data_IF_781508588585
#
_entry.id   IF_781508588585
#
_cell.length_a   1.000
_cell.length_b   1.000
_cell.length_c   1.000
_cell.angle_alpha   90.00
_cell.angle_beta   90.00
_cell.angle_gamma   90.00
#
_symmetry.space_group_name_H-M   'P 1'
#
loop_
_entity.id
_entity.type
_entity.pdbx_description
1 polymer ?
#
# COMPACT_ATOMS: atom_id res chain seq x y z
N UNK A 1 5.50 19.59 -5.68
CA UNK A 1 4.61 18.08 -4.97
C UNK A 1 4.03 18.20 -4.08
N UNK A 2 2.53 18.51 -3.71
CA UNK A 2 1.82 18.56 -2.97
C UNK A 2 1.95 17.32 -2.03
N UNK A 3 2.16 17.64 -0.69
CA UNK A 3 1.94 16.81 0.45
C UNK A 3 0.42 16.60 0.67
N UNK A 4 0.33 15.53 0.58
CA UNK A 4 -1.25 14.64 1.14
C UNK A 4 -1.36 15.78 2.39
N UNK A 5 -2.65 16.06 3.13
CA UNK A 5 -3.13 16.49 4.19
C UNK A 5 -3.01 15.21 5.36
N UNK A 6 -2.52 15.75 6.44
CA UNK A 6 -2.64 14.90 7.39
C UNK A 6 -3.34 14.50 7.55
N UNK A 7 -4.87 15.07 7.66
CA UNK A 7 -6.30 15.01 7.86
C UNK A 7 -6.80 13.44 6.83
N UNK A 8 -6.12 13.86 5.77
CA UNK A 8 -6.52 12.60 4.48
C UNK A 8 -5.34 11.59 4.83
N UNK A 9 -4.73 11.53 5.06
CA UNK A 9 -3.92 10.34 5.39
C UNK A 9 -4.64 9.07 6.85
N UNK A 10 -4.75 10.50 7.73
CA UNK A 10 -5.56 9.53 8.86
C UNK A 10 -6.95 9.11 8.72
N UNK A 11 -7.68 9.54 7.51
CA UNK A 11 -8.73 9.25 7.20
C UNK A 11 -8.78 7.50 6.25
N UNK A 12 -7.19 7.79 5.41
CA UNK A 12 -7.30 6.51 4.74
C UNK A 12 -6.34 5.28 5.71
N UNK A 13 -5.57 6.01 6.65
CA UNK A 13 -4.70 4.74 7.44
C UNK A 13 -6.33 4.32 8.22
N UNK A 14 -7.30 4.84 8.68
CA UNK A 14 -8.22 4.16 9.63
C UNK A 14 -9.36 3.35 8.69
N UNK A 15 -9.40 4.12 7.67
CA UNK A 15 -10.59 2.69 6.83
C UNK A 15 -9.51 1.50 6.07
N UNK A 16 -8.29 2.05 6.37
CA UNK A 16 -7.20 0.40 6.04
C UNK A 16 -7.27 -0.29 7.25
N UNK A 17 -7.23 0.55 8.47
CA UNK A 17 -7.29 -0.24 9.44
C UNK A 17 -8.28 -0.67 10.00
N UNK A 18 -9.56 -0.65 9.74
CA UNK A 18 -10.65 -1.51 9.45
C UNK A 18 -11.38 -2.22 8.89
N UNK A 19 -9.80 -2.88 8.19
CA UNK A 19 -10.61 -4.23 7.48
C UNK A 19 -10.15 -5.11 7.70
N UNK A 20 -10.85 -6.30 8.01
CA UNK A 20 -11.04 -7.37 8.61
C UNK A 20 -9.92 -8.31 8.22
N UNK A 21 -9.27 -9.42 9.28
CA UNK A 21 -8.16 -9.93 8.98
C UNK A 21 -8.38 -11.43 7.89
N UNK A 22 -10.03 -11.81 7.98
CA UNK A 22 -10.86 -12.46 7.03
C UNK A 22 -11.77 -12.01 6.32
N UNK A 23 -11.63 -13.02 4.72
CA UNK A 23 -12.61 -12.25 3.93
C UNK A 23 -14.24 -12.84 4.42
N UNK A 24 -15.00 -12.33 4.02
CA UNK A 24 -15.22 -11.79 3.00
C UNK A 24 -15.24 -9.64 3.49
N UNK A 25 -14.66 -9.12 2.97
CA UNK A 25 -14.62 -7.95 3.69
C UNK A 25 -15.53 -7.11 2.64
N UNK A 26 -16.68 -6.07 4.23
CA UNK A 26 -17.84 -5.98 3.93
C UNK A 26 -18.09 -4.48 3.07
N UNK A 27 -18.82 -4.60 1.94
CA UNK A 27 -19.46 -4.26 0.57
C UNK A 27 -19.61 -2.37 1.24
N UNK A 28 -19.76 -2.09 2.55
CA UNK A 28 -20.26 -0.44 3.08
C UNK A 28 -18.49 0.13 3.10
N UNK A 29 -17.62 -0.96 3.20
CA UNK A 29 -16.15 -0.74 3.53
C UNK A 29 -15.41 -0.46 1.81
N UNK A 30 -15.87 -1.57 1.16
CA UNK A 30 -15.06 -1.69 -0.06
C UNK A 30 -15.95 -0.40 -1.18
N UNK A 31 -17.06 0.07 -0.85
CA UNK A 31 -17.05 1.37 -1.30
C UNK A 31 -16.53 3.02 -0.72
N UNK A 32 -16.42 2.41 0.74
CA UNK A 32 -15.78 3.95 1.07
C UNK A 32 -14.19 4.05 0.49
N UNK A 33 -14.11 2.96 0.63
CA UNK A 33 -12.40 2.48 -0.41
C UNK A 33 -12.29 3.18 -1.32
N UNK A 34 -13.40 2.63 -2.37
CA UNK A 34 -13.75 2.85 -3.83
C UNK A 34 -13.42 4.24 -4.28
N UNK A 35 -14.37 4.86 -3.16
CA UNK A 35 -14.54 6.58 -2.88
C UNK A 35 -13.59 7.33 -2.79
N UNK A 36 -12.74 6.29 -2.17
CA UNK A 36 -11.40 7.25 -2.10
C UNK A 36 -9.85 6.96 -2.86
N UNK A 37 -10.18 5.51 -3.64
CA UNK A 37 -8.93 5.35 -4.71
C UNK A 37 -9.37 5.07 -6.02
N UNK A 38 -10.75 5.16 -6.12
CA UNK A 38 -11.73 4.64 -7.22
C UNK A 38 -11.11 3.26 -7.76
N UNK A 39 -11.04 3.27 -9.34
CA UNK A 39 -10.75 2.23 -9.94
C UNK A 39 -9.55 1.61 -9.83
N UNK A 40 -8.30 2.07 -9.16
CA UNK A 40 -7.11 1.71 -8.77
C UNK A 40 -7.24 0.48 -7.43
N UNK A 41 -8.64 0.71 -6.41
CA UNK A 41 -9.03 -0.43 -5.84
C UNK A 41 -9.13 -1.85 -6.75
N UNK A 42 -10.23 -1.93 -7.14
CA UNK A 42 -10.46 -2.90 -7.99
C UNK A 42 -9.09 -3.35 -8.55
N UNK A 43 -8.00 -2.80 -9.34
CA UNK A 43 -7.12 -3.23 -9.76
C UNK A 43 -6.07 -3.78 -8.57
N UNK A 44 -5.60 -3.14 -7.87
CA UNK A 44 -5.41 -4.02 -6.04
C UNK A 44 -5.91 -4.99 -5.67
N UNK A 45 -7.23 -5.27 -5.63
CA UNK A 45 -8.17 -6.40 -5.01
C UNK A 45 -7.86 -7.64 -6.10
N UNK A 46 -7.58 -7.43 -7.31
CA UNK A 46 -7.53 -8.40 -8.57
C UNK A 46 -6.09 -8.52 -8.59
N UNK A 47 -4.89 -8.36 -7.74
CA UNK A 47 -3.26 -8.58 -7.71
C UNK A 47 -3.76 -9.53 -6.15
N UNK A 48 -4.40 -9.11 -4.90
CA UNK A 48 -4.73 -9.81 -3.98
C UNK A 48 -5.30 -11.48 -4.05
N UNK A 49 -6.45 -11.21 -5.01
CA UNK A 49 -7.57 -12.18 -5.78
C UNK A 49 -6.24 -13.06 -5.99
N UNK A 50 -5.25 -12.44 -7.15
CA UNK A 50 -4.56 -13.61 -7.83
C UNK A 50 -3.49 -14.64 -6.71
N UNK A 51 -3.60 -13.99 -5.99
CA UNK A 51 -2.48 -14.48 -4.76
C UNK A 51 -0.96 -13.87 -5.52
N UNK A 52 -0.96 -12.63 -5.99
CA UNK A 52 0.57 -12.19 -6.73
C UNK A 52 1.05 -11.42 -5.81
N UNK A 53 1.08 -11.49 -4.53
CA UNK A 53 1.60 -10.56 -3.62
C UNK A 53 2.15 -11.68 -2.38
N UNK A 54 3.66 -11.30 -2.76
CA UNK A 54 4.49 -12.26 -2.01
C UNK A 54 4.94 -11.53 -0.81
N UNK A 55 5.10 -12.11 0.37
CA UNK A 55 5.96 -11.37 1.89
C UNK A 55 7.46 -12.10 1.48
N UNK A 56 8.32 -11.83 2.05
CA UNK A 56 9.96 -12.22 1.79
C UNK A 56 10.26 -11.97 2.91
N UNK A 57 10.61 -12.90 4.23
CA UNK A 57 10.94 -12.47 5.30
C UNK A 57 12.74 -12.71 5.20
N UNK A 58 13.62 -11.80 5.52
CA UNK A 58 14.48 -11.55 5.45
C UNK A 58 15.32 -12.33 6.78
N UNK A 59 17.07 -12.62 6.61
CA UNK A 59 17.29 -12.94 7.98
C UNK A 59 17.29 -11.88 9.04
N UNK A 60 17.22 -10.90 8.88
CA UNK A 60 17.32 -9.54 9.32
C UNK A 60 16.12 -9.08 10.42
N UNK A 61 14.95 -9.90 9.94
CA UNK A 61 13.57 -9.68 10.70
C UNK A 61 13.08 -8.45 9.58
N UNK A 62 13.47 -8.17 8.38
CA UNK A 62 13.06 -7.50 7.52
C UNK A 62 12.39 -8.20 6.45
N UNK A 63 11.02 -7.45 6.27
CA UNK A 63 10.12 -7.70 5.35
C UNK A 63 10.02 -7.10 3.98
N UNK A 64 9.95 -7.74 2.47
CA UNK A 64 10.27 -7.33 1.41
C UNK A 64 9.21 -7.34 0.77
N UNK A 65 8.19 -7.00 0.15
CA UNK A 65 6.90 -7.68 -0.43
C UNK A 65 7.49 -7.35 -1.98
N UNK A 66 7.00 -8.48 -2.80
CA UNK A 66 7.36 -8.89 -4.06
C UNK A 66 6.25 -8.85 -4.94
N UNK A 67 5.49 -7.84 -5.58
CA UNK A 67 4.28 -7.71 -6.39
C UNK A 67 4.19 -8.04 -7.76
N UNK A 68 4.04 -8.71 -8.03
CA UNK A 68 3.26 -8.99 -9.84
C UNK A 68 2.69 -7.71 -10.67
N UNK A 69 3.73 -7.00 -12.06
CA UNK A 69 3.18 -6.25 -12.84
C UNK A 69 2.88 -6.83 -14.09
N UNK A 70 2.15 -6.15 -14.33
CA UNK A 70 1.53 -6.03 -16.08
C UNK A 70 2.72 -6.26 -16.84
N UNK A 71 3.91 -6.12 -16.92
CA UNK A 71 5.16 -6.09 -17.68
C UNK A 71 5.78 -7.29 -17.09
N UNK A 72 5.50 -8.12 -16.58
CA UNK A 72 5.91 -9.59 -16.18
C UNK A 72 7.00 -9.22 -14.80
N UNK A 73 7.63 -8.13 -14.93
CA UNK A 73 8.89 -8.67 -14.67
C UNK A 73 7.88 -8.05 -12.95
N UNK A 74 8.41 -8.48 -11.61
CA UNK A 74 7.97 -7.99 -10.56
C UNK A 74 8.99 -7.00 -9.87
N UNK A 75 7.91 -6.06 -8.81
CA UNK A 75 7.91 -5.23 -8.54
C UNK A 75 8.87 -5.18 -7.04
N UNK A 76 9.68 -5.34 -6.29
CA UNK A 76 10.18 -5.33 -4.88
C UNK A 76 10.37 -3.93 -4.46
N UNK A 77 9.15 -3.90 -3.23
CA UNK A 77 8.68 -2.89 -2.63
C UNK A 77 9.07 -3.01 -1.07
N UNK A 78 9.48 -1.77 -0.53
CA UNK A 78 9.93 -1.79 0.94
C UNK A 78 8.97 -0.68 1.69
N UNK A 79 8.25 -1.37 2.61
CA UNK A 79 7.06 -0.51 3.56
C UNK A 79 7.62 0.03 4.49
N UNK A 80 8.82 -0.25 5.12
CA UNK A 80 9.40 0.13 5.77
C UNK A 80 11.19 0.74 5.59
N UNK A 81 11.45 1.66 4.78
CA UNK A 81 12.75 2.11 4.88
C UNK A 81 13.25 1.88 5.89
N UNK A 82 14.90 2.18 6.04
CA UNK A 82 15.66 2.51 7.10
C UNK A 82 15.49 3.96 6.83
N UNK A 83 15.43 4.40 8.11
CA UNK A 83 15.79 5.69 8.11
C UNK A 83 17.19 5.99 7.83
N UNK A 84 17.30 7.34 7.11
CA UNK A 84 18.64 7.41 6.58
C UNK A 84 19.63 8.03 7.77
N UNK A 85 19.12 7.86 8.87
CA UNK A 85 20.39 8.13 9.99
C UNK A 85 20.36 7.05 10.82
N UNK A 86 21.82 6.04 10.45
CA UNK A 86 21.96 5.44 11.27
C UNK A 86 22.97 5.92 12.31
N UNK A 87 21.64 6.63 13.34
CA UNK A 87 22.26 6.93 14.83
C UNK A 87 22.86 6.07 15.47
N UNK A 88 23.77 5.48 15.43
CA UNK A 88 25.16 4.86 16.44
C UNK A 88 26.67 5.35 16.27
N UNK A 89 27.04 6.15 17.35
CA UNK A 89 28.35 6.66 17.10
C UNK A 89 29.17 5.18 17.05
N UNK A 90 29.64 4.64 17.00
CA UNK A 90 30.79 3.57 16.88
C UNK A 90 31.93 4.73 16.68
N UNK A 91 32.35 4.63 17.78
CA UNK A 91 33.77 5.20 18.20
C UNK A 91 34.58 4.25 17.14
N UNK A 92 34.81 5.00 15.86
CA UNK A 92 36.22 4.52 15.22
C UNK A 92 37.51 5.20 15.47
N UNK A 93 38.75 4.31 16.06
CA UNK A 93 39.81 5.30 16.19
C UNK A 93 40.06 5.86 14.50
N UNK A 94 40.35 7.03 14.72
CA UNK A 94 40.75 8.07 14.23
C UNK A 94 42.31 7.18 12.93
N UNK A 95 41.99 6.78 11.94
CA UNK A 95 43.50 6.76 11.23
C UNK A 95 43.98 7.81 10.49
N UNK A 96 45.46 8.00 10.43
CA UNK A 96 45.88 9.45 10.02
C UNK A 96 46.03 8.96 8.50
N UNK A 97 45.80 10.01 8.04
CA UNK A 97 45.27 10.42 6.41
C UNK A 97 46.82 10.07 5.89
N UNK A 98 47.15 9.71 4.56
CA UNK A 98 48.28 9.56 4.39
C UNK A 98 48.48 10.69 2.96
N UNK A 99 49.45 11.24 2.53
CA UNK A 99 49.44 12.14 1.54
C UNK A 99 48.78 12.07 0.47
N UNK A 100 48.21 13.37 -0.30
CA UNK A 100 47.85 13.33 -1.58
C UNK A 100 49.10 13.61 -2.34
N UNK A 101 48.61 12.69 -3.50
CA UNK A 101 49.83 12.83 -4.86
C UNK A 101 48.76 13.74 -5.96
N UNK A 102 49.88 14.89 -5.96
CA UNK A 102 49.14 15.70 -7.40
C UNK A 102 49.30 15.13 -8.79
N UNK A 103 47.55 15.00 -9.41
CA UNK A 103 47.28 14.46 -10.85
C UNK A 103 47.03 15.97 -11.28
N UNK A 104 47.86 16.45 -12.28
CA UNK A 104 47.83 17.27 -13.33
C UNK A 104 46.92 17.22 -14.21
N UNK A 105 46.02 18.72 -14.36
CA UNK A 105 45.45 19.05 -15.25
C UNK A 105 45.54 18.53 -17.22
N UNK A 106 44.94 17.82 -17.82
CA UNK A 106 44.83 18.13 -19.83
C UNK A 106 43.46 17.99 -20.44
N UNK A 107 43.72 19.05 -20.73
CA UNK A 107 42.47 19.22 -21.68
C UNK A 107 42.53 18.38 -22.63
N UNK A 108 41.30 18.13 -23.23
CA UNK A 108 41.10 17.80 -24.57
C UNK A 108 40.11 17.42 -25.05
N UNK A 109 39.26 18.36 -25.98
CA UNK A 109 38.20 18.53 -27.05
C UNK A 109 37.04 16.96 -27.11
N UNK A 110 35.95 18.03 -27.18
CA UNK A 110 35.19 17.45 -27.86
C UNK A 110 35.00 16.37 -28.73
N UNK A 111 34.16 15.17 -28.86
CA UNK A 111 33.65 14.75 -29.65
C UNK A 111 32.19 14.14 -29.68
N UNK A 112 31.38 14.44 -30.76
CA UNK A 112 29.63 14.50 -31.16
C UNK A 112 29.42 12.38 -31.53
N UNK A 113 28.51 12.37 -30.85
CA UNK A 113 27.46 10.93 -31.23
C UNK A 113 26.69 11.04 -31.22
N UNK A 114 25.88 10.35 -32.45
CA UNK A 114 24.77 10.81 -33.31
C UNK A 114 23.47 10.36 -32.37
N UNK A 115 22.40 10.36 -32.60
CA UNK A 115 20.78 10.64 -31.95
C UNK A 115 20.61 9.12 -33.36
N UNK A 116 19.94 7.90 -32.92
CA UNK A 116 19.00 7.48 -33.88
C UNK A 116 17.33 7.78 -33.49
N UNK A 117 16.85 7.21 -34.70
CA UNK A 117 15.77 7.42 -34.71
C UNK A 117 14.21 6.83 -34.11
N UNK A 118 12.89 7.78 -33.76
CA UNK A 118 11.77 6.26 -33.29
C UNK A 118 11.65 5.79 -34.11
N UNK A 119 10.64 4.78 -34.34
CA UNK A 119 9.49 4.15 -34.96
C UNK A 119 8.40 4.84 -34.58
N UNK A 120 7.28 4.12 -35.71
CA UNK A 120 6.37 5.56 -35.98
C UNK A 120 5.03 4.53 -35.35
N UNK A 121 3.50 5.01 -35.18
CA UNK A 121 2.59 4.67 -34.68
C UNK A 121 1.45 4.02 -35.88
N UNK A 122 1.14 2.63 -35.46
CA UNK A 122 0.37 1.84 -36.00
C UNK A 122 -1.04 2.49 -35.63
N UNK A 123 -1.73 2.19 -36.46
CA UNK A 123 -3.36 2.79 -35.88
C UNK A 123 -4.21 1.96 -36.02
N UNK A 124 -5.09 2.30 -35.36
CA UNK A 124 -7.26 1.48 -35.26
C UNK A 124 -6.91 0.53 -34.22
N UNK A 125 -7.74 0.30 -33.53
CA UNK A 125 -9.32 0.82 -33.16
C UNK A 125 -10.00 -0.11 -34.45
N UNK A 126 -11.10 -1.11 -33.63
CA UNK A 126 -11.81 -1.69 -34.15
C UNK A 126 -13.03 -1.94 -33.36
N UNK A 127 -14.22 -1.44 -33.04
CA UNK A 127 -15.11 -1.68 -32.22
C UNK A 127 -15.78 -2.87 -33.23
N UNK A 128 -16.39 -3.60 -32.34
CA UNK A 128 -17.67 -4.92 -32.63
C UNK A 128 -17.80 -5.41 -30.85
N UNK A 129 -18.80 -5.32 -30.64
CA UNK A 129 -20.02 -5.65 -31.01
C UNK A 129 -21.09 -4.61 -29.60
N UNK A 130 -22.09 -3.90 -29.79
CA UNK A 130 -23.59 -4.15 -30.03
C UNK A 130 -23.86 -4.52 -28.76
N UNK A 131 -25.08 -3.65 -28.21
CA UNK A 131 -26.08 -3.60 -27.33
C UNK A 131 -27.24 -4.98 -27.70
N UNK A 132 -28.47 -5.24 -26.78
CA UNK A 132 -29.53 -4.44 -26.74
C UNK A 132 -29.93 -4.85 -25.19
N UNK A 133 -30.66 -4.17 -24.63
CA UNK A 133 -32.17 -4.06 -23.68
C UNK A 133 -32.73 -5.41 -23.49
N UNK A 134 -33.44 -5.66 -22.97
CA UNK A 134 -34.24 -4.87 -22.11
C UNK A 134 -34.96 -5.42 -20.49
N UNK A 135 -35.68 -5.33 -19.91
CA UNK A 135 -36.79 -5.74 -18.93
C UNK A 135 -36.70 -5.55 -17.56
N UNK A 136 -37.27 -4.86 -16.89
CA UNK A 136 -38.22 -4.33 -15.31
C UNK A 136 -39.45 -5.51 -15.49
N UNK A 137 -39.94 -5.84 -14.53
CA UNK A 137 -40.69 -4.82 -13.34
C UNK A 137 -40.51 -5.71 -11.73
N UNK A 138 -40.44 -4.59 -11.24
CA UNK A 138 -41.70 -4.36 -10.17
C UNK A 138 -42.49 -5.66 -9.56
N UNK A 139 -42.00 -5.89 -7.99
CA UNK A 139 -42.69 -6.22 -7.24
C UNK A 139 -42.36 -5.83 -5.31
N UNK A 140 -42.88 -5.21 -5.12
CA UNK A 140 -43.89 -5.26 -3.95
C UNK A 140 -43.41 -4.84 -2.51
N UNK A 141 -43.65 -4.02 -1.37
CA UNK A 141 -43.32 -3.81 -0.21
C UNK A 141 -44.51 -5.13 0.62
N UNK A 142 -44.19 -5.38 1.40
CA UNK A 142 -45.00 -4.95 3.01
C UNK A 142 -44.23 -5.21 4.52
N UNK A 143 -44.20 -4.80 5.27
CA UNK A 143 -44.63 -5.65 6.36
C UNK A 143 -44.62 -4.18 7.31
N UNK A 144 -45.91 -3.58 7.99
CA UNK A 144 -45.89 -2.88 8.68
C UNK A 144 -47.15 -3.95 10.04
N UNK A 145 -46.62 -4.13 11.08
CA UNK A 145 -47.78 -4.10 12.56
C UNK A 145 -46.63 -4.07 13.59
N UNK A 146 -46.62 -2.87 14.68
CA UNK A 146 -47.40 -2.40 15.48
C UNK A 146 -47.32 -3.19 17.46
N UNK A 147 -46.95 -2.78 18.11
CA UNK A 147 -47.46 -2.31 18.86
C UNK A 147 -46.31 -3.83 20.26
N UNK A 148 -46.52 -3.11 21.67
CA UNK A 148 -46.31 -3.48 22.80
C UNK A 148 -47.09 -3.42 23.78
N UNK A 149 -47.25 -3.79 25.27
CA UNK A 149 -46.21 -3.88 26.05
C UNK A 149 -45.95 -5.33 27.48
N UNK A 150 -44.68 -5.72 27.59
CA UNK A 150 -44.57 -5.64 29.29
C UNK A 150 -45.19 -6.32 30.33
N UNK A 151 -44.90 -6.94 31.37
CA UNK A 151 -43.62 -6.07 32.15
C UNK A 151 -42.70 -7.57 32.90
N UNK A 152 -41.40 -6.78 33.36
CA UNK A 152 -40.73 -7.30 34.64
C UNK A 152 -39.88 -8.37 34.82
N UNK A 153 -38.07 -8.22 35.69
CA UNK A 153 -37.98 -8.28 36.38
C UNK A 153 -36.63 -8.30 36.51
N UNK A 154 -35.50 -7.33 36.88
CA UNK A 154 -34.54 -7.11 37.84
C UNK A 154 -33.36 -8.16 37.53
N UNK A 155 -32.41 -7.67 36.68
CA UNK A 155 -31.08 -8.30 36.90
C UNK A 155 -29.52 -6.68 36.96
N UNK A 156 -29.42 -5.96 37.77
CA UNK A 156 -28.11 -5.61 38.29
C UNK A 156 -27.02 -5.28 37.57
N UNK A 157 -27.85 -3.76 37.62
CA UNK A 157 -26.73 -2.96 37.59
C UNK A 157 -25.37 -3.05 38.20
N UNK A 158 -23.90 -3.29 37.57
CA UNK A 158 -22.92 -3.36 38.26
C UNK A 158 -21.36 -3.46 37.31
N UNK A 159 -21.78 -3.53 35.76
CA UNK A 159 -20.82 -3.54 34.53
C UNK A 159 -20.47 -2.59 34.03
N UNK A 160 -21.00 -1.23 34.48
CA UNK A 160 -20.83 0.11 33.58
C UNK A 160 -19.58 0.96 33.73
N UNK A 161 -18.81 0.30 35.64
CA UNK A 161 -17.74 1.67 36.00
C UNK A 161 -16.35 0.96 35.45
N UNK A 162 -15.92 -0.62 34.76
CA UNK A 162 -15.12 -1.24 35.05
C UNK A 162 -14.58 -0.95 33.57
N UNK A 163 -15.62 -0.82 32.25
CA UNK A 163 -16.01 -1.16 30.94
C UNK A 163 -15.48 0.37 30.33
N UNK A 164 -15.70 1.55 31.11
CA UNK A 164 -14.60 2.66 30.32
C UNK A 164 -13.61 3.06 30.43
N UNK A 165 -12.46 2.74 31.21
CA UNK A 165 -11.22 2.64 31.46
C UNK A 165 -10.45 1.85 30.52
N UNK A 166 -11.39 0.52 30.07
CA UNK A 166 -10.93 -0.41 29.17
C UNK A 166 -11.06 0.04 27.56
N UNK A 167 -12.27 0.84 27.65
CA UNK A 167 -12.69 0.91 26.39
C UNK A 167 -11.54 1.92 25.71
N UNK A 168 -11.01 2.75 26.68
CA UNK A 168 -10.62 4.55 26.34
C UNK A 168 -9.30 4.10 26.52
N UNK A 169 -8.77 2.78 26.60
CA UNK A 169 -7.32 2.46 26.46
C UNK A 169 -7.55 1.95 25.02
N UNK A 170 -8.65 1.02 25.03
CA UNK A 170 -8.60 0.48 23.42
C UNK A 170 -8.70 1.28 22.69
N UNK A 171 -9.47 2.33 22.35
CA UNK A 171 -9.51 3.65 21.65
C UNK A 171 -8.11 4.15 21.36
N UNK A 172 -7.53 4.18 22.45
CA UNK A 172 -5.84 5.48 22.56
C UNK A 172 -4.64 4.55 21.56
N UNK A 173 -5.02 2.77 21.94
CA UNK A 173 -4.54 1.99 21.40
C UNK A 173 -4.80 1.89 19.73
N UNK A 174 -6.20 2.07 19.13
CA UNK A 174 -6.29 2.20 18.05
C UNK A 174 -6.05 3.32 17.79
N UNK A 175 -5.77 4.83 18.15
CA UNK A 175 -5.57 5.69 17.42
C UNK A 175 -3.64 5.82 17.22
N UNK A 176 -3.10 5.41 17.94
CA UNK A 176 -1.80 4.99 17.70
C UNK A 176 -1.57 4.52 17.03
N UNK A 177 -2.31 3.16 16.57
CA UNK A 177 -1.72 1.93 15.14
C UNK A 177 -2.26 2.85 14.06
N UNK A 178 -3.50 4.00 14.16
CA UNK A 178 -3.77 4.82 12.68
C UNK A 178 -2.64 5.69 12.42
N UNK A 179 -2.44 6.25 13.80
CA UNK A 179 -1.25 7.45 13.31
C UNK A 179 0.58 6.79 13.07
N UNK A 180 0.27 5.87 13.60
CA UNK A 180 1.66 5.26 13.26
C UNK A 180 1.47 4.66 11.51
N UNK A 181 0.36 4.03 11.10
CA UNK A 181 0.01 3.43 9.66
C UNK A 181 0.16 5.26 8.72
N UNK A 182 -0.61 6.06 9.22
CA UNK A 182 -0.69 7.36 8.54
C UNK A 182 0.84 7.81 8.21
N UNK A 183 1.51 7.61 9.19
CA UNK A 183 3.44 7.71 9.30
C UNK A 183 3.94 6.82 8.25
N UNK A 184 4.10 5.63 8.56
CA UNK A 184 4.33 4.66 7.07
C UNK A 184 3.95 5.11 5.69
N UNK A 185 2.54 5.10 5.95
CA UNK A 185 1.98 5.92 4.37
C UNK A 185 2.99 7.03 3.59
N UNK A 186 2.94 7.74 3.84
CA UNK A 186 4.16 9.10 3.85
C UNK A 186 5.55 8.09 2.96
N UNK A 187 6.10 7.32 4.08
CA UNK A 187 7.75 7.04 3.60
C UNK A 187 7.55 5.57 2.61
N UNK A 188 6.39 4.93 2.24
CA UNK A 188 6.19 4.08 1.39
C UNK A 188 7.00 4.45 -0.11
N UNK A 189 7.40 3.78 -0.97
CA UNK A 189 7.70 4.00 -2.49
C UNK A 189 7.70 2.75 -2.93
N UNK A 190 7.20 3.30 -4.31
CA UNK A 190 7.21 2.05 -5.52
C UNK A 190 7.56 2.26 -6.69
N UNK A 191 9.06 1.72 -6.91
CA UNK A 191 9.43 2.01 -8.42
C UNK A 191 8.47 1.06 -9.61
N UNK A 192 7.21 1.82 -9.78
CA UNK A 192 6.49 1.45 -10.65
C UNK A 192 5.98 3.06 -11.35
N UNK A 193 5.50 2.89 -12.93
CA UNK A 193 5.07 4.04 -13.45
C UNK A 193 4.28 4.23 -12.55
N UNK A 194 2.54 4.03 -12.28
CA UNK A 194 1.95 4.71 -12.03
C UNK A 194 2.06 5.57 -10.33
N UNK A 195 2.99 5.06 -9.44
CA UNK A 195 3.68 5.89 -8.52
C UNK A 195 4.35 7.42 -8.98
N UNK A 196 5.49 6.85 -9.87
CA UNK A 196 6.49 7.99 -10.45
C UNK A 196 4.70 9.33 -11.20
N UNK A 197 4.07 8.82 -11.97
CA UNK A 197 3.08 9.50 -12.66
C UNK A 197 1.75 9.97 -11.82
N UNK A 198 1.52 8.86 -10.85
CA UNK A 198 0.08 8.98 -9.75
C UNK A 198 0.52 9.70 -8.69
N UNK A 199 1.57 9.58 -8.20
CA UNK A 199 1.36 10.28 -6.66
C UNK A 199 3.04 10.83 -6.73
N UNK A 200 3.57 11.07 -7.22
CA UNK A 200 4.85 12.13 -7.06
C UNK A 200 4.80 13.24 -8.04
N UNK A 201 4.59 13.05 -9.88
CA UNK A 201 4.48 14.04 -10.79
C UNK A 201 2.93 14.08 -10.55
N UNK A 202 2.00 13.36 -10.55
CA UNK A 202 0.38 13.94 -10.34
C UNK A 202 -0.49 13.82 -9.13
N UNK A 203 -1.28 14.88 -8.70
CA UNK A 203 -2.14 15.04 -7.76
C UNK A 203 -3.31 13.80 -7.72
N UNK A 204 -3.05 12.95 -8.17
CA UNK A 204 -4.23 12.24 -8.53
C UNK A 204 -4.69 11.11 -7.37
N UNK A 205 -3.30 10.45 -6.62
CA UNK A 205 -3.57 9.08 -5.99
C UNK A 205 -2.58 9.48 -4.61
N UNK A 206 -2.78 9.45 -3.80
CA UNK A 206 -1.41 9.40 -2.78
C UNK A 206 -0.59 8.02 -2.84
N UNK A 207 -1.25 6.81 -3.43
CA UNK A 207 -0.25 5.97 -3.37
C UNK A 207 -0.75 4.69 -4.50
N UNK A 208 0.20 4.03 -4.63
CA UNK A 208 -0.40 3.15 -6.56
C UNK A 208 -1.09 1.79 -5.70
N UNK A 209 -1.25 1.59 -7.03
CA UNK A 209 -2.09 0.01 -6.92
C UNK A 209 -1.28 -1.19 -6.30
N UNK A 210 -0.35 -1.09 -6.32
CA UNK A 210 1.08 -2.28 -5.73
C UNK A 210 1.12 -1.69 -3.98
N UNK A 211 1.25 -0.75 -3.76
CA UNK A 211 1.01 -0.64 -2.02
C UNK A 211 0.12 -0.97 -1.53
N UNK A 212 -1.53 -0.67 -1.84
CA UNK A 212 -2.66 -1.03 -2.00
C UNK A 212 -2.95 -2.42 -1.77
N UNK A 213 -2.20 -3.11 -3.01
CA UNK A 213 -2.50 -4.42 -2.80
C UNK A 213 -1.59 -4.91 -2.02
N UNK A 214 -0.36 -4.68 -1.71
CA UNK A 214 0.17 -5.15 -0.33
C UNK A 214 -0.38 -4.97 0.75
N UNK A 215 -1.03 -3.74 1.17
CA UNK A 215 -1.48 -3.35 2.53
C UNK A 215 -2.70 -4.13 2.53
N UNK A 216 -3.20 -3.86 1.62
CA UNK A 216 -4.79 -5.41 1.38
C UNK A 216 -4.56 -6.56 1.78
N UNK A 217 -3.58 -6.86 1.06
CA UNK A 217 -2.80 -8.76 1.53
C UNK A 217 -2.54 -8.51 2.97
N UNK A 218 -1.75 -7.74 3.11
CA UNK A 218 -1.19 -8.21 4.32
C UNK A 218 -2.62 -8.52 5.72
N UNK A 219 -3.15 -7.10 5.71
CA UNK A 219 -4.43 -7.05 6.26
C UNK A 219 -5.29 -8.55 6.61
N UNK A 220 -5.27 -8.65 5.24
CA UNK A 220 -6.51 -9.90 5.17
C UNK A 220 -5.63 -11.08 5.02
N UNK A 221 -4.34 -11.32 5.72
CA UNK A 221 -3.52 -12.47 5.40
C UNK A 221 -3.79 -13.37 4.11
N UNK A 222 -3.80 -12.88 3.23
CA UNK A 222 -3.63 -13.38 2.29
C UNK A 222 -2.23 -13.11 1.26
N UNK A 223 -1.37 -12.44 2.12
CA UNK A 223 0.16 -12.30 1.39
C UNK A 223 0.56 -13.82 1.47
N UNK A 224 1.49 -14.36 0.23
CA UNK A 224 2.24 -15.40 0.09
C UNK A 224 3.56 -15.68 1.41
N UNK A 225 3.70 -16.13 1.91
CA UNK A 225 5.19 -16.08 2.98
C UNK A 225 6.64 -16.64 2.25
N UNK A 226 7.13 -16.12 2.08
CA UNK A 226 8.43 -16.70 1.67
C UNK A 226 9.45 -16.81 2.75
N UNK A 227 10.29 -17.94 2.68
CA UNK A 227 11.32 -17.83 3.67
C UNK A 227 12.37 -18.11 2.52
N UNK A 228 13.51 -16.97 2.56
CA UNK A 228 15.27 -17.04 1.66
C UNK A 228 16.25 -16.83 2.47
N UNK A 229 16.97 -18.20 2.25
CA UNK A 229 18.28 -17.68 2.34
C UNK A 229 19.34 -16.72 1.76
N UNK A 230 20.00 -16.54 2.62
CA UNK A 230 21.32 -15.41 2.09
C UNK A 230 21.77 -15.76 0.76
N UNK A 231 21.85 -16.91 -0.32
CA UNK A 231 21.59 -17.01 -1.41
C UNK A 231 20.30 -16.96 -2.15
N UNK A 232 19.30 -16.59 -1.96
CA UNK A 232 18.37 -16.35 -2.60
C UNK A 232 17.93 -15.03 -2.34
N UNK A 233 18.22 -14.46 -1.33
CA UNK A 233 18.41 -12.62 -1.46
C UNK A 233 19.01 -11.98 -2.20
N UNK A 234 20.15 -12.42 -2.39
CA UNK A 234 20.75 -12.31 -4.03
C UNK A 234 20.23 -12.10 -5.19
N UNK A 235 19.57 -13.23 -5.26
CA UNK A 235 18.68 -13.51 -6.43
C UNK A 235 17.40 -12.32 -7.04
N UNK A 236 16.99 -11.89 -5.42
CA UNK A 236 15.97 -11.01 -5.28
C UNK A 236 16.26 -10.00 -5.58
N UNK A 237 17.51 -9.86 -5.13
CA UNK A 237 18.39 -8.01 -5.30
C UNK A 237 18.86 -8.06 -6.67
N UNK A 238 18.81 -8.88 -7.13
CA UNK A 238 19.54 -9.01 -8.80
C UNK A 238 20.83 -8.96 -8.83
N UNK A 239 21.85 -9.40 -7.75
CA UNK A 239 23.26 -8.99 -7.11
C UNK A 239 23.78 -10.87 -7.61
N UNK A 240 22.99 -11.50 -8.13
CA UNK A 240 23.38 -12.93 -8.80
C UNK A 240 24.52 -12.88 -10.23
#
# INVERSE_FOLDING_TARGET
MVEPSTSFLSLVATLLHALPPTLPIPDTLLLQLHAIFGPMLLSALQLVDKREVVRVSLPSDRHVYQVSSSSGKNYTIHLNPPSPNPITPMNIPIIPKLPEIPYTTSDSQAESIPRTPSPPPSQAFNQLLASPSDTNPNVNDNWNIRNTPSPTLLKSETKSIVNLDQKDVENSLKRERIIELANNLKSMYCPCAGWSYGCLAGEKNIMCKHILAIIIAHKTNRDIKAEIGVGGVAGLLGLS
#
